data_IF_658367084042
#
_entry.id   IF_658367084042
#
_cell.length_a   1.000
_cell.length_b   1.000
_cell.length_c   1.000
_cell.angle_alpha   90.00
_cell.angle_beta   90.00
_cell.angle_gamma   90.00
#
_symmetry.space_group_name_H-M   'P 1'
#
loop_
_entity.id
_entity.type
_entity.pdbx_description
1 polymer ?
#
# COMPACT_ATOMS: atom_id res chain seq x y z
N UNK A 1 15.95 4.48 -5.83
CA UNK A 1 16.52 4.95 -4.12
C UNK A 1 15.28 4.19 -3.18
N UNK A 2 15.93 3.51 -2.47
CA UNK A 2 14.62 2.95 -1.34
C UNK A 2 14.20 3.74 -0.10
N UNK A 3 12.98 4.18 0.01
CA UNK A 3 12.60 5.32 1.21
C UNK A 3 12.35 4.00 2.31
N UNK A 4 13.01 4.42 3.74
CA UNK A 4 12.34 3.32 4.91
C UNK A 4 10.96 3.81 5.29
N UNK A 5 10.24 3.15 5.34
CA UNK A 5 8.72 3.90 5.79
C UNK A 5 8.67 3.30 7.34
N UNK A 6 8.02 4.42 7.93
CA UNK A 6 8.24 4.47 9.01
C UNK A 6 7.05 3.72 9.29
N UNK A 7 6.78 3.19 10.69
CA UNK A 7 5.35 2.11 10.99
C UNK A 7 4.58 3.04 11.97
N UNK A 8 4.30 4.35 11.48
CA UNK A 8 3.53 5.09 12.48
C UNK A 8 2.03 4.52 12.83
N UNK A 9 1.45 4.61 14.25
CA UNK A 9 0.15 4.22 14.34
C UNK A 9 -0.60 4.24 14.00
N UNK A 10 -0.93 5.03 12.66
CA UNK A 10 -2.03 5.98 11.74
C UNK A 10 -1.87 4.27 10.76
N UNK A 11 -0.65 3.75 10.37
CA UNK A 11 -0.14 2.76 9.73
C UNK A 11 -0.90 1.76 10.01
N UNK A 12 -0.50 1.33 11.12
CA UNK A 12 -0.58 -0.59 11.87
C UNK A 12 -2.14 -0.11 12.09
N UNK A 13 -2.97 0.98 12.47
CA UNK A 13 -4.45 0.94 12.65
C UNK A 13 -5.26 0.62 11.15
N UNK A 14 -4.84 1.33 10.02
CA UNK A 14 -4.98 0.59 9.01
C UNK A 14 -4.61 -0.16 8.30
N UNK A 15 -3.52 -0.74 8.80
CA UNK A 15 -2.98 -2.53 8.01
C UNK A 15 -3.84 -3.70 8.87
N UNK A 16 -4.33 -3.13 9.91
CA UNK A 16 -5.65 -4.22 10.89
C UNK A 16 -6.83 -4.19 10.60
N UNK A 17 -7.59 -3.20 9.73
CA UNK A 17 -8.72 -2.99 8.65
C UNK A 17 -8.87 -4.13 7.85
N UNK A 18 -10.24 -4.21 7.40
CA UNK A 18 -10.84 -4.97 6.22
C UNK A 18 -10.20 -4.53 5.06
N UNK A 19 -9.19 -5.11 3.74
CA UNK A 19 -8.95 -4.63 2.56
C UNK A 19 -10.38 -5.40 1.83
N UNK A 20 -9.84 -4.53 0.69
CA UNK A 20 -11.33 -5.17 -0.09
C UNK A 20 -10.57 -6.52 -0.99
N UNK A 21 -9.93 -7.05 -0.81
CA UNK A 21 -8.91 -8.42 -0.99
C UNK A 21 -8.22 -8.98 0.13
N UNK A 22 -8.21 -10.68 -0.16
CA UNK A 22 -7.48 -10.96 1.06
C UNK A 22 -6.00 -10.82 0.79
N UNK A 23 -5.21 -10.19 2.16
CA UNK A 23 -3.99 -9.67 1.42
C UNK A 23 -3.21 -9.88 3.02
N UNK A 24 -2.03 -10.35 2.62
CA UNK A 24 -0.70 -10.74 3.69
C UNK A 24 -0.40 -9.60 4.50
N UNK A 25 -0.07 -9.77 5.73
CA UNK A 25 0.32 -9.12 6.63
C UNK A 25 1.38 -7.93 6.10
N UNK A 26 2.09 -8.42 4.97
CA UNK A 26 3.66 -7.65 4.54
C UNK A 26 2.51 -6.44 3.73
N UNK A 27 1.75 -7.65 3.19
CA UNK A 27 1.45 -6.47 1.99
C UNK A 27 0.40 -5.56 2.67
N UNK A 28 -0.29 -5.82 3.91
CA UNK A 28 -1.97 -4.96 4.22
C UNK A 28 -0.71 -3.97 4.84
N UNK A 29 0.59 -3.84 5.06
CA UNK A 29 1.89 -2.77 5.64
C UNK A 29 1.81 -2.12 4.34
N UNK A 30 2.55 -2.83 4.06
CA UNK A 30 2.84 -1.81 1.75
C UNK A 30 1.54 -0.69 1.86
N UNK A 31 0.24 -1.37 1.79
CA UNK A 31 -1.12 -1.08 0.87
C UNK A 31 -1.13 0.29 2.07
N UNK A 32 -1.62 0.01 3.72
CA UNK A 32 -1.67 1.03 4.76
C UNK A 32 -1.00 1.98 4.40
N UNK A 33 0.44 1.90 3.64
CA UNK A 33 1.66 2.94 4.02
C UNK A 33 1.24 4.19 2.64
N UNK A 34 1.09 2.83 1.77
CA UNK A 34 0.60 3.71 0.53
C UNK A 34 -0.47 5.07 0.75
N UNK A 35 -1.51 3.89 1.15
CA UNK A 35 -2.58 5.12 1.83
C UNK A 35 -2.31 6.39 2.88
N UNK A 36 -1.50 6.06 3.41
CA UNK A 36 -1.36 7.63 4.28
C UNK A 36 -0.08 8.45 3.71
N UNK A 37 0.54 7.69 2.70
CA UNK A 37 1.66 9.25 1.92
C UNK A 37 0.63 9.62 0.98
N UNK A 38 -0.88 8.89 0.22
CA UNK A 38 -1.47 9.30 -0.49
C UNK A 38 -2.66 10.66 0.00
N UNK A 39 -3.03 10.54 1.52
CA UNK A 39 -3.63 11.04 2.30
C UNK A 39 -2.84 12.69 2.84
N UNK A 40 -1.28 11.92 2.67
CA UNK A 40 -0.38 13.71 3.12
C UNK A 40 -0.12 14.55 1.62
N UNK A 41 -0.92 13.91 0.74
CA UNK A 41 -0.70 14.11 -1.18
C UNK A 41 0.49 14.21 -1.55
N UNK A 42 0.96 12.97 -0.98
CA UNK A 42 1.67 12.66 -1.75
C UNK A 42 1.21 11.44 -3.25
N UNK A 43 1.62 11.72 -4.11
CA UNK A 43 1.66 11.28 -5.03
C UNK A 43 2.15 9.48 -5.38
N UNK A 44 1.54 8.39 -5.25
CA UNK A 44 2.30 6.93 -5.25
C UNK A 44 1.52 6.12 -6.50
N UNK A 45 2.01 5.03 -6.39
CA UNK A 45 2.17 4.40 -7.96
C UNK A 45 3.02 3.01 -7.09
N UNK A 46 2.33 1.59 -7.55
CA UNK A 46 2.83 0.77 -6.70
C UNK A 46 3.78 -0.03 -8.02
N UNK A 47 5.18 -0.33 -7.55
CA UNK A 47 5.53 -1.12 -9.15
C UNK A 47 6.06 -2.45 -8.12
N UNK A 48 5.63 -3.76 -8.49
CA UNK A 48 5.87 -4.86 -7.87
C UNK A 48 5.85 -6.05 -8.41
N UNK A 49 6.51 -6.96 -8.74
CA UNK A 49 6.28 -8.05 -9.51
C UNK A 49 5.38 -9.12 -8.97
N UNK A 50 4.93 -8.85 -7.83
CA UNK A 50 3.45 -9.52 -7.17
C UNK A 50 2.30 -9.43 -7.51
N UNK A 51 2.08 -9.66 -8.57
CA UNK A 51 0.73 -9.40 -9.29
C UNK A 51 -0.72 -9.44 -8.30
N UNK A 52 -0.39 -9.92 -7.37
CA UNK A 52 -1.46 -10.12 -6.12
C UNK A 52 -1.50 -9.06 -5.21
N UNK A 53 -0.05 -8.07 -5.00
CA UNK A 53 0.26 -7.02 -4.47
C UNK A 53 -0.69 -5.65 -5.67
N UNK A 54 0.07 -5.86 -7.22
CA UNK A 54 -0.65 -4.66 -7.65
C UNK A 54 -2.09 -4.94 -8.14
N UNK A 55 -2.81 -6.25 -7.79
CA UNK A 55 -4.13 -6.03 -7.70
C UNK A 55 -4.98 -5.65 -6.64
N UNK A 56 -4.28 -5.95 -5.40
CA UNK A 56 -4.84 -5.16 -4.17
C UNK A 56 -4.73 -3.56 -3.86
N UNK A 57 -3.54 -3.02 -4.43
CA UNK A 57 -3.60 -1.90 -4.40
C UNK A 57 -4.24 -1.21 -5.83
N UNK A 58 -4.39 -2.07 -6.66
CA UNK A 58 -5.48 -1.72 -7.94
C UNK A 58 -6.96 -1.31 -7.37
N UNK A 59 -7.44 -2.10 -5.94
CA UNK A 59 -8.38 -2.12 -5.57
C UNK A 59 -8.78 -1.03 -4.57
N UNK A 60 -7.48 -0.75 -3.97
CA UNK A 60 -7.61 0.78 -3.28
C UNK A 60 -7.33 2.16 -4.14
N UNK A 61 -7.53 1.89 -5.60
CA UNK A 61 -7.39 3.24 -6.74
C UNK A 61 -5.82 3.61 -6.49
N UNK A 62 -4.94 2.31 -6.13
CA UNK A 62 -3.70 2.88 -6.34
C UNK A 62 -3.04 2.75 -7.67
N UNK A 63 -2.27 3.60 -8.54
CA UNK A 63 -2.11 3.16 -10.05
C UNK A 63 -0.48 2.31 -10.16
N UNK A 64 -0.86 1.00 -10.87
CA UNK A 64 0.49 0.44 -11.39
C UNK A 64 1.90 1.64 -11.96
N UNK A 65 2.58 1.26 -11.85
CA UNK A 65 3.54 2.04 -12.09
C UNK A 65 4.20 1.13 -13.50
N UNK A 66 4.50 1.09 -14.50
CA UNK A 66 4.79 0.42 -15.87
C UNK A 66 6.14 0.20 -15.60
N UNK A 67 6.69 -1.15 -15.00
CA UNK A 67 7.93 -1.44 -15.23
C UNK A 67 8.76 -1.62 -16.54
#
# INVERSE_FOLDING_TARGET
MAAVLELSPPVLARALDAFPVPVRTLDALHLASMEFSRAQGQPVQVAAYDRRLVKAAGSLGIESYKL
#
